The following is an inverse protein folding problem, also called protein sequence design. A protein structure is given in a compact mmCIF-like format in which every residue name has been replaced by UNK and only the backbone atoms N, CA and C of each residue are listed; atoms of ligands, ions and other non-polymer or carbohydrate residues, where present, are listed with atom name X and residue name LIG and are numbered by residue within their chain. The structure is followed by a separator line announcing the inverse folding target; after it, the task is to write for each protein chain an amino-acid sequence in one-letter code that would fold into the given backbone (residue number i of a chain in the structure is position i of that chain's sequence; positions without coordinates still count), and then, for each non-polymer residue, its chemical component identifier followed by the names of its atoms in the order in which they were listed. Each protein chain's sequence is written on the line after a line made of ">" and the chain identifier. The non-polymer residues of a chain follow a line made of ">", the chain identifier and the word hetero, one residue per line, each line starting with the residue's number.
data_IF_474911343163
#
_entry.id   IF_474911343163
#
_cell.length_a   1.000
_cell.length_b   1.000
_cell.length_c   1.000
_cell.angle_alpha   90.00
_cell.angle_beta   90.00
_cell.angle_gamma   90.00
#
_symmetry.space_group_name_H-M   'P 1'
#
loop_
_entity.id
_entity.type
_entity.pdbx_description
1 polymer ?
#
# COMPACT_ATOMS: atom_id res chain seq x y z
N UNK A 1 -4.48 -14.65 0.82
CA UNK A 1 -3.71 -13.76 0.55
C UNK A 1 -1.99 -13.85 0.17
N UNK A 2 -1.50 -13.57 -0.56
CA UNK A 2 0.12 -13.57 -0.36
C UNK A 2 0.27 -12.21 -0.77
N UNK A 3 1.04 -11.42 0.23
CA UNK A 3 1.65 -10.46 -0.63
C UNK A 3 3.16 -10.36 -0.45
N UNK A 4 3.93 -10.02 -1.27
CA UNK A 4 5.60 -9.76 -1.63
C UNK A 4 5.83 -8.41 -1.59
N UNK A 5 6.49 -8.22 -1.08
CA UNK A 5 7.03 -6.51 -0.50
C UNK A 5 8.80 -6.60 -0.66
N UNK A 6 9.45 -6.28 -1.50
CA UNK A 6 10.74 -5.56 -1.62
C UNK A 6 10.72 -4.46 -2.00
N UNK A 7 11.03 -3.32 -0.96
CA UNK A 7 10.05 -2.02 -1.54
C UNK A 7 11.20 -0.95 -0.68
N UNK A 8 12.07 0.65 -1.29
CA UNK A 8 12.75 1.11 -0.88
C UNK A 8 11.56 2.73 -1.14
N UNK A 9 11.60 3.53 0.10
CA UNK A 9 11.03 4.80 -0.59
C UNK A 9 11.48 6.00 0.45
N UNK A 10 12.49 6.94 -0.20
CA UNK A 10 13.02 8.22 0.62
C UNK A 10 11.53 9.45 0.97
N UNK A 11 11.61 9.87 2.45
CA UNK A 11 10.83 11.04 2.72
C UNK A 11 11.28 12.17 3.21
N UNK A 12 12.01 13.07 3.02
CA UNK A 12 13.15 13.93 3.83
C UNK A 12 14.21 13.26 4.17
N UNK A 13 14.16 13.24 5.45
CA UNK A 13 15.33 12.07 6.17
C UNK A 13 14.63 11.10 6.46
N UNK A 14 13.42 10.96 6.53
CA UNK A 14 13.03 9.24 6.42
C UNK A 14 12.97 8.11 5.57
N UNK A 15 14.01 7.25 5.71
CA UNK A 15 13.48 5.60 4.77
C UNK A 15 13.05 4.57 5.27
N UNK A 16 12.00 4.50 4.47
CA UNK A 16 11.59 2.99 4.70
C UNK A 16 12.49 1.93 3.92
N UNK A 17 13.07 0.92 4.09
CA UNK A 17 13.49 -0.44 3.66
C UNK A 17 12.41 -1.58 3.85
N UNK A 18 11.54 -2.22 3.45
CA UNK A 18 10.54 -3.44 3.67
C UNK A 18 11.23 -4.30 2.63
N UNK A 19 11.78 -5.41 3.20
CA UNK A 19 11.19 -6.67 2.61
C UNK A 19 10.63 -7.94 3.37
N UNK A 20 9.53 -8.13 3.15
CA UNK A 20 8.80 -9.61 3.63
C UNK A 20 8.05 -9.97 2.34
N UNK A 21 7.94 -11.06 2.71
CA UNK A 21 6.78 -11.92 2.05
C UNK A 21 5.48 -12.64 3.77
N UNK A 22 4.20 -11.99 2.96
CA UNK A 22 3.49 -12.13 4.02
C UNK A 22 2.20 -12.76 3.47
N UNK A 23 1.53 -14.38 4.09
CA UNK A 23 0.53 -14.93 3.76
C UNK A 23 -0.50 -15.42 5.01
N UNK A 24 -1.46 -14.89 4.55
CA UNK A 24 -2.89 -15.05 5.14
C UNK A 24 -4.12 -14.49 4.60
N UNK A 25 -4.83 -14.50 5.95
CA UNK A 25 -6.35 -13.96 5.61
C UNK A 25 -6.45 -12.35 6.21
N UNK A 26 -5.32 -12.24 7.51
CA UNK A 26 -5.72 -11.33 8.22
C UNK A 26 -4.14 -11.18 8.84
N UNK A 27 -3.54 -10.15 8.57
CA UNK A 27 -2.19 -9.48 8.64
C UNK A 27 -2.08 -8.08 9.78
N UNK A 28 -1.21 -7.89 10.40
CA UNK A 28 -1.59 -6.71 11.00
C UNK A 28 -0.34 -6.25 11.15
N UNK A 29 0.12 -4.77 10.96
CA UNK A 29 1.26 -4.34 10.82
C UNK A 29 1.65 -3.29 12.55
N UNK A 30 2.62 -4.04 13.17
CA UNK A 30 2.67 -3.00 14.46
C UNK A 30 3.38 -2.03 14.90
N UNK A 31 3.81 -0.55 15.65
CA UNK A 31 4.79 -0.03 15.70
C UNK A 31 5.04 1.40 16.09
N UNK A 32 5.56 2.02 16.31
CA UNK A 32 5.27 3.14 17.18
C UNK A 32 4.68 4.69 16.43
N UNK A 33 3.83 5.20 16.52
CA UNK A 33 4.12 6.92 15.75
C UNK A 33 5.16 7.00 15.14
N UNK A 34 5.32 7.61 13.76
CA UNK A 34 5.66 7.97 12.73
C UNK A 34 7.03 6.65 12.12
N UNK A 35 6.84 5.59 12.59
CA UNK A 35 7.73 4.04 11.90
C UNK A 35 7.06 3.56 10.90
N UNK A 36 6.77 4.71 9.66
CA UNK A 36 6.44 4.55 8.76
C UNK A 36 4.66 3.09 7.92
N UNK A 37 3.79 2.84 8.74
CA UNK A 37 2.79 1.92 8.99
C UNK A 37 2.10 2.59 7.30
N UNK A 38 1.43 3.75 7.87
CA UNK A 38 0.72 4.73 6.34
C UNK A 38 1.72 4.85 5.57
N UNK A 39 2.67 4.70 5.08
CA UNK A 39 3.66 5.06 4.50
C UNK A 39 3.20 3.65 3.55
N UNK A 40 3.93 2.57 4.49
CA UNK A 40 4.00 0.82 3.78
C UNK A 40 2.11 0.82 3.49
N UNK A 41 1.57 0.97 3.85
CA UNK A 41 -0.17 1.00 3.15
C UNK A 41 -0.25 1.52 2.01
N UNK A 42 -0.04 2.85 1.79
CA UNK A 42 -0.24 3.77 0.64
C UNK A 42 0.87 3.18 -0.29
N UNK A 43 2.04 2.70 -0.28
CA UNK A 43 2.81 1.96 -0.88
C UNK A 43 2.63 0.88 -1.16
N UNK A 44 2.04 -0.10 -0.99
CA UNK A 44 1.10 -1.20 -1.34
C UNK A 44 -0.05 -0.91 -2.14
N UNK A 45 -1.34 0.26 -1.81
CA UNK A 45 -2.39 0.91 -2.55
C UNK A 45 -1.60 1.30 -3.83
N UNK A 46 -0.58 1.77 -3.75
CA UNK A 46 -0.27 2.93 -5.09
C UNK A 46 -0.80 4.33 -4.68
N UNK A 47 -1.27 4.83 -3.79
CA UNK A 47 -1.01 5.69 -3.22
C UNK A 47 -0.24 6.65 -3.06
N UNK A 48 0.96 6.10 -2.87
CA UNK A 48 2.52 6.54 -3.24
C UNK A 48 3.44 5.37 -3.68
N UNK A 49 4.18 5.78 -4.91
CA UNK A 49 5.04 5.07 -6.07
C UNK A 49 6.35 5.07 -4.83
N UNK A 50 7.01 3.71 -4.32
CA UNK A 50 8.25 3.16 -4.20
C UNK A 50 9.61 3.95 -5.18
N UNK A 51 10.36 3.90 -4.70
CA UNK A 51 11.43 4.72 -5.34
C UNK A 51 12.07 4.05 -6.22
N UNK A 52 11.98 2.57 -5.52
CA UNK A 52 12.95 1.36 -6.13
C UNK A 52 12.12 0.19 -5.18
N UNK A 53 12.83 -1.44 -6.05
CA UNK A 53 11.99 -2.55 -5.93
C UNK A 53 10.79 -3.01 -6.52
N UNK A 54 9.81 -4.20 -5.86
CA UNK A 54 8.56 -4.57 -6.30
C UNK A 54 8.04 -4.81 -5.22
N UNK A 55 6.45 -4.72 -5.82
CA UNK A 55 5.27 -4.93 -4.83
C UNK A 55 4.53 -6.09 -5.47
N UNK A 56 4.13 -7.03 -5.01
CA UNK A 56 3.47 -8.48 -5.56
C UNK A 56 2.12 -8.87 -4.85
N UNK A 57 0.76 -8.86 -5.18
CA UNK A 57 -0.16 -9.41 -4.34
C UNK A 57 -0.72 -10.43 -4.83
N UNK A 58 -0.33 -11.87 -4.42
CA UNK A 58 -0.69 -12.85 -5.06
C UNK A 58 0.19 -13.23 -6.33
N UNK A 59 -0.04 -13.36 -7.77
CA UNK A 59 0.48 -13.42 -8.60
C UNK A 59 0.78 -12.25 -9.64
N UNK A 60 0.34 -11.43 -8.65
CA UNK A 60 0.00 -10.04 -10.13
C UNK A 60 0.92 -8.68 -9.20
N UNK A 61 2.39 -9.10 -10.31
CA UNK A 61 3.00 -7.70 -10.31
C UNK A 61 2.73 -6.13 -10.10
N UNK A 62 2.19 -5.73 -8.88
CA UNK A 62 2.07 -4.17 -8.76
C UNK A 62 2.50 -3.16 -9.02
N UNK A 63 3.96 -3.10 -8.74
CA UNK A 63 5.02 -2.30 -9.03
C UNK A 63 6.25 -2.75 -9.22
N UNK A 64 7.13 -2.83 -10.03
CA UNK A 64 8.19 -3.07 -10.60
C UNK A 64 9.54 -2.09 -11.00
N UNK A 65 10.28 -1.23 -10.02
CA UNK A 65 11.33 -0.35 -10.90
C UNK A 65 12.19 -0.93 -11.77
N UNK A 66 12.83 -2.11 -11.98
CA UNK A 66 13.33 -3.09 -12.91
C UNK A 66 12.46 -2.98 -14.24
N UNK A 67 11.05 -3.62 -13.58
CA UNK A 67 10.23 -3.55 -15.30
C UNK A 67 9.59 -2.70 -15.82
N UNK A 68 9.66 -1.32 -14.70
CA UNK A 68 8.59 -0.35 -15.46
C UNK A 68 7.73 -0.55 -15.00
N UNK A 69 7.02 -1.37 -14.24
CA UNK A 69 5.81 -1.70 -13.95
C UNK A 69 5.08 -0.53 -12.87
N UNK A 70 4.00 0.13 -12.73
CA UNK A 70 3.28 0.88 -11.89
C UNK A 70 1.90 0.99 -12.26
N UNK A 71 0.93 -0.03 -11.25
CA UNK A 71 0.01 -0.02 -11.60
C UNK A 71 -0.64 1.35 -10.61
N UNK A 72 -1.45 1.59 -11.42
CA UNK A 72 -2.74 2.84 -10.76
C UNK A 72 -3.49 2.74 -9.64
N UNK A 73 -3.89 2.96 -8.47
CA UNK A 73 -4.12 2.94 -7.35
C UNK A 73 -5.94 1.78 -7.79
N UNK A 74 -6.15 2.46 -8.36
CA UNK A 74 -7.74 1.76 -8.54
C UNK A 74 -7.91 0.39 -9.79
N UNK A 75 -6.53 0.50 -10.26
CA UNK A 75 -6.17 -0.89 -11.07
C UNK A 75 -5.38 -2.18 -10.05
N UNK A 76 -5.42 -1.99 -8.61
CA UNK A 76 -4.45 -3.16 -8.13
C UNK A 76 -5.16 -3.94 -7.04
N UNK A 77 -7.20 -3.64 -7.52
CA UNK A 77 -8.20 -4.01 -7.03
C UNK A 77 -7.82 -4.28 -5.26
N UNK A 78 -7.49 -3.32 -4.66
CA UNK A 78 -7.23 -2.62 -3.23
C UNK A 78 -8.05 -1.38 -2.84
N UNK A 79 -8.81 -2.44 -1.93
CA UNK A 79 -9.92 -0.83 -1.31
C UNK A 79 -8.59 -0.47 0.20
N UNK A 80 -9.19 0.81 0.29
CA UNK A 80 -8.32 1.40 2.17
C UNK A 80 -9.52 2.06 2.48
N UNK A 81 -9.53 1.42 4.28
CA UNK A 81 -10.01 2.74 4.72
C UNK A 81 -9.10 3.16 5.94
N UNK A 82 -9.27 4.74 5.63
CA UNK A 82 -8.53 4.90 5.96
C UNK A 82 -9.08 5.57 7.82
N UNK A 83 -7.63 6.21 8.65
CA UNK A 83 -7.69 6.28 9.88
C UNK A 83 -9.05 6.90 10.00
N UNK A 84 -9.11 8.43 9.41
CA UNK A 84 -9.97 9.48 9.10
C UNK A 84 -11.23 8.80 8.19
N UNK A 85 -12.54 8.81 8.56
CA UNK A 85 -13.80 8.40 8.12
C UNK A 85 -14.06 9.43 5.84
N UNK A 86 -13.22 9.05 5.47
CA UNK A 86 -13.44 9.42 3.91
C UNK A 86 -14.48 9.51 3.18
N UNK A 87 -15.58 9.64 3.71
CA UNK A 87 -16.80 9.64 3.45
C UNK A 87 -17.05 10.68 2.23
N UNK A 88 -18.15 10.39 1.36
CA UNK A 88 -18.76 11.47 0.27
C UNK A 88 -19.79 12.36 1.15
N UNK A 89 -19.73 13.56 1.85
CA UNK A 89 -20.73 13.82 2.87
C UNK A 89 -21.72 14.51 2.38
N UNK A 90 -21.74 14.68 0.49
CA UNK A 90 -22.47 14.86 -0.03
C UNK A 90 -23.66 13.78 -0.02
N UNK A 91 -23.67 12.08 0.21
CA UNK A 91 -23.93 11.24 -0.30
C UNK A 91 -24.43 10.94 0.42
N UNK A 92 -25.98 9.73 0.70
CA UNK A 92 -26.24 9.32 1.79
C UNK A 92 -25.72 7.95 2.39
N UNK A 93 -25.70 7.32 3.05
CA UNK A 93 -24.82 5.76 3.60
C UNK A 93 -24.83 4.50 2.30
N UNK A 94 -26.58 4.66 1.59
CA UNK A 94 -26.13 3.74 0.73
C UNK A 94 -25.81 3.91 -0.76
N UNK A 95 -25.32 5.41 -0.92
CA UNK A 95 -24.72 5.72 -1.92
C UNK A 95 -23.05 6.14 -1.94
N UNK A 96 -22.99 5.74 -0.71
CA UNK A 96 -21.32 5.58 -0.36
C UNK A 96 -20.75 4.06 -0.29
N UNK A 97 -21.93 3.04 -0.24
CA UNK A 97 -21.51 1.73 -0.46
C UNK A 97 -21.50 1.41 -1.67
#
# INVERSE_FOLDING_TARGET
>A
MNLRIDAEKKQGSFLLRVNTEVSGERVGIFGQSGSGKSTLVHLISGLLQPDRGEIYLNDECLFSSARGINLSPERRRIAIVFQQAMLFPHLSVKANL
#
